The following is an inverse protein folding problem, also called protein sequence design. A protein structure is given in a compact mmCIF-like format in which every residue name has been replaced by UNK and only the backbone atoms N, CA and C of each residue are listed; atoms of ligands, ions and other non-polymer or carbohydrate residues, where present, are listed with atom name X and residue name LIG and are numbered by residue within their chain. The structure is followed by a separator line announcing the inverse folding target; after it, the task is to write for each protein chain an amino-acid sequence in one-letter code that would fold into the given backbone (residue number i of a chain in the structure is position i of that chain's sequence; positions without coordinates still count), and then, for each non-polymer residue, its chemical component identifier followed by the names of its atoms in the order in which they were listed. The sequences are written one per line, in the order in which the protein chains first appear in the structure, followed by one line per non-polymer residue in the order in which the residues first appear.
data_IF_124688553815
#
_entry.id   IF_124688553815
#
_cell.length_a   1.000
_cell.length_b   1.000
_cell.length_c   1.000
_cell.angle_alpha   90.00
_cell.angle_beta   90.00
_cell.angle_gamma   90.00
#
_symmetry.space_group_name_H-M   'P 1'
#
loop_
_entity.id
_entity.type
_entity.pdbx_description
1 polymer ?
#
# COMPACT_ATOMS: atom_id res chain seq x y z
N UNK A 1 18.32 -13.83 -24.13
CA UNK A 1 17.76 -12.43 -24.47
C UNK A 1 16.45 -12.21 -24.28
N UNK A 2 16.26 -10.93 -24.19
CA UNK A 2 15.11 -10.15 -23.43
C UNK A 2 14.10 -9.92 -24.75
N UNK A 3 12.74 -10.29 -24.51
CA UNK A 3 11.58 -9.96 -25.34
C UNK A 3 10.93 -8.46 -25.18
N UNK A 4 11.41 -7.90 -26.50
CA UNK A 4 10.81 -6.52 -27.31
C UNK A 4 9.80 -6.19 -26.66
N UNK A 5 9.02 -7.42 -26.38
CA UNK A 5 7.44 -6.93 -26.10
C UNK A 5 7.03 -6.54 -24.84
N UNK A 6 7.61 -6.93 -23.90
CA UNK A 6 8.08 -6.82 -22.47
C UNK A 6 8.96 -5.39 -22.09
N UNK A 7 9.95 -5.22 -22.85
CA UNK A 7 11.07 -4.55 -21.90
C UNK A 7 11.16 -3.54 -23.27
N UNK A 8 10.41 -3.38 -24.63
CA UNK A 8 10.53 -2.34 -24.83
C UNK A 8 9.62 -0.72 -25.50
N UNK A 9 9.03 -0.62 -24.09
CA UNK A 9 7.65 0.23 -24.31
C UNK A 9 8.42 1.38 -23.80
N UNK A 10 7.33 2.38 -24.52
CA UNK A 10 7.64 3.91 -24.43
C UNK A 10 7.32 3.62 -22.67
N UNK A 11 8.26 5.01 -22.00
CA UNK A 11 7.74 5.71 -20.23
C UNK A 11 6.51 6.58 -20.63
N UNK A 12 5.48 5.85 -19.83
CA UNK A 12 4.38 6.53 -19.64
C UNK A 12 3.96 6.74 -17.93
N UNK A 13 4.57 7.89 -17.46
CA UNK A 13 4.33 8.29 -15.69
C UNK A 13 3.04 8.40 -15.55
N UNK A 14 1.92 8.65 -16.59
CA UNK A 14 0.87 9.23 -16.22
C UNK A 14 -0.22 7.89 -15.35
N UNK A 15 0.31 6.92 -16.30
CA UNK A 15 -0.30 5.70 -16.59
C UNK A 15 -0.10 4.55 -15.15
N UNK A 16 1.84 5.02 -14.93
CA UNK A 16 2.37 4.25 -13.73
C UNK A 16 2.00 5.11 -12.69
N UNK A 17 1.81 6.08 -12.38
CA UNK A 17 1.27 7.26 -11.32
C UNK A 17 -0.09 6.27 -11.12
N UNK A 18 -1.27 6.43 -11.88
CA UNK A 18 -2.70 5.57 -11.84
C UNK A 18 -2.69 4.16 -11.33
N UNK A 19 -1.76 3.37 -11.59
CA UNK A 19 -1.02 1.90 -11.19
C UNK A 19 -1.18 2.19 -9.77
N UNK A 20 0.07 3.06 -9.14
CA UNK A 20 0.59 3.31 -7.52
C UNK A 20 -0.79 3.76 -6.74
N UNK A 21 -1.42 4.72 -7.68
CA UNK A 21 -2.52 5.45 -6.45
C UNK A 21 -3.51 4.17 -6.46
N UNK A 22 -3.51 3.75 -7.03
CA UNK A 22 -4.77 2.03 -7.16
C UNK A 22 -4.32 1.30 -6.20
N UNK A 23 -3.22 0.66 -6.40
CA UNK A 23 -2.63 -0.36 -5.68
C UNK A 23 -2.47 0.61 -4.15
N UNK A 24 -2.11 1.34 -3.98
CA UNK A 24 -2.17 2.59 -2.36
C UNK A 24 -3.31 2.69 -1.96
N UNK A 25 -4.06 2.67 -2.89
CA UNK A 25 -5.85 3.00 -2.59
C UNK A 25 -6.36 1.74 -1.82
N UNK A 26 -5.81 0.63 -2.67
CA UNK A 26 -6.77 -0.69 -2.01
C UNK A 26 -5.79 -1.58 -1.13
N UNK A 27 -4.86 -1.54 -0.88
CA UNK A 27 -4.35 -1.22 0.59
C UNK A 27 -5.04 -1.17 1.49
N UNK A 28 -5.55 0.24 1.63
CA UNK A 28 -6.42 1.05 2.94
C UNK A 28 -7.39 0.12 3.41
N UNK A 29 -6.97 -0.59 4.54
CA UNK A 29 -8.52 -1.18 5.05
C UNK A 29 -9.54 -0.59 5.57
N UNK A 30 -9.72 0.80 5.43
CA UNK A 30 -11.09 1.88 5.93
C UNK A 30 -11.66 1.80 7.16
N UNK A 31 -11.32 0.90 8.11
CA UNK A 31 -11.53 0.80 9.26
C UNK A 31 -12.13 2.15 9.91
N UNK A 32 -11.35 2.70 9.84
CA UNK A 32 -11.82 4.08 10.47
C UNK A 32 -13.32 4.66 10.81
N UNK A 33 -14.00 4.71 11.95
CA UNK A 33 -15.25 5.11 12.79
C UNK A 33 -15.28 6.16 13.84
N UNK A 34 -16.25 7.69 13.57
CA UNK A 34 -16.41 8.19 14.61
C UNK A 34 -17.89 7.98 15.17
N UNK A 35 -18.57 8.21 16.26
CA UNK A 35 -19.81 8.01 16.88
C UNK A 35 -21.13 9.55 15.97
N UNK A 36 -21.50 9.25 15.41
CA UNK A 36 -22.57 10.24 15.00
C UNK A 36 -23.53 10.69 16.49
N UNK A 37 -24.17 11.57 16.52
CA UNK A 37 -24.93 12.20 17.65
C UNK A 37 -26.21 10.51 18.06
N UNK A 38 -26.51 10.08 16.73
CA UNK A 38 -27.52 9.13 17.50
C UNK A 38 -26.95 7.37 18.13
N UNK A 39 -25.01 7.51 17.85
CA UNK A 39 -24.36 6.53 18.27
C UNK A 39 -24.03 6.66 19.80
N UNK A 40 -24.11 7.79 20.21
CA UNK A 40 -23.19 8.28 21.40
C UNK A 40 -24.31 8.29 22.43
N UNK A 41 -23.75 7.92 23.60
CA UNK A 41 -24.37 7.39 24.63
C UNK A 41 -25.31 8.39 25.35
N UNK A 42 -26.84 8.28 26.02
CA UNK A 42 -27.18 9.64 26.46
C UNK A 42 -28.07 10.14 25.85
N UNK A 43 -28.51 10.83 26.16
CA UNK A 43 -29.76 12.08 25.64
C UNK A 43 -30.96 11.60 25.99
N UNK A 44 -31.87 11.60 25.18
CA UNK A 44 -33.43 11.17 25.02
C UNK A 44 -34.57 12.25 26.04
N UNK A 45 -33.76 13.03 26.68
CA UNK A 45 -34.30 14.64 27.72
C UNK A 45 -34.04 15.13 27.51
N UNK A 46 -34.64 16.28 27.03
CA UNK A 46 -34.45 17.63 27.10
C UNK A 46 -33.97 18.04 27.84
N UNK A 47 -32.45 19.03 27.88
CA UNK A 47 -31.63 19.69 28.76
C UNK A 47 -32.46 20.58 29.68
N UNK A 48 -33.10 21.56 28.90
CA UNK A 48 -33.64 22.44 29.84
C UNK A 48 -34.77 22.82 28.85
N UNK A 49 -36.13 23.64 29.60
CA UNK A 49 -37.01 24.11 29.21
C UNK A 49 -36.83 24.96 27.93
N UNK A 50 -37.68 25.27 27.22
CA UNK A 50 -37.54 25.72 25.67
C UNK A 50 -37.21 27.39 25.68
N UNK A 51 -37.90 27.79 26.49
CA UNK A 51 -38.01 29.62 26.81
C UNK A 51 -37.66 29.60 28.31
N UNK A 52 -37.16 31.25 28.83
CA UNK A 52 -37.07 31.14 30.21
C UNK A 52 -35.81 30.80 30.92
N UNK A 53 -34.98 30.41 30.34
CA UNK A 53 -33.34 29.95 30.83
C UNK A 53 -32.17 31.12 30.31
N UNK A 54 -32.86 32.05 29.58
CA UNK A 54 -31.39 32.82 29.23
C UNK A 54 -30.67 31.78 28.16
N UNK A 55 -30.78 30.87 28.36
CA UNK A 55 -29.52 29.63 27.30
C UNK A 55 -30.05 29.48 25.99
N UNK A 56 -29.45 29.08 25.24
CA UNK A 56 -29.79 28.94 23.87
C UNK A 56 -30.32 27.94 23.82
N UNK A 57 -31.56 27.74 22.49
CA UNK A 57 -32.22 26.37 22.40
C UNK A 57 -31.85 25.25 22.36
N UNK A 58 -31.85 23.87 23.14
CA UNK A 58 -31.02 22.56 22.49
C UNK A 58 -32.19 21.56 23.59
N UNK A 59 -32.20 20.48 21.92
CA UNK A 59 -32.73 19.86 22.27
C UNK A 59 -32.26 18.23 22.70
N UNK A 60 -30.77 18.32 22.53
CA UNK A 60 -30.43 17.02 23.05
C UNK A 60 -28.95 17.25 23.97
N UNK A 61 -28.33 16.99 24.75
CA UNK A 61 -27.00 16.96 25.27
C UNK A 61 -25.92 15.49 23.90
N UNK A 62 -26.72 15.18 23.14
CA UNK A 62 -25.74 14.81 22.30
C UNK A 62 -25.54 15.55 20.72
N UNK A 63 -25.83 16.55 20.49
CA UNK A 63 -25.54 17.29 19.66
C UNK A 63 -23.94 17.48 19.33
N UNK A 64 -23.37 17.90 18.20
CA UNK A 64 -22.35 18.17 18.25
C UNK A 64 -21.83 19.22 18.45
N UNK A 65 -22.68 20.75 18.75
CA UNK A 65 -22.31 21.50 19.86
C UNK A 65 -21.74 21.70 21.14
N UNK A 66 -22.04 20.75 21.21
CA UNK A 66 -21.77 19.95 23.03
C UNK A 66 -20.41 19.18 23.24
N UNK A 67 -19.79 19.49 24.17
CA UNK A 67 -18.60 18.65 24.85
C UNK A 67 -18.91 17.19 24.98
N UNK A 68 -18.94 16.05 24.34
CA UNK A 68 -19.10 14.86 24.77
C UNK A 68 -20.16 14.53 23.43
N UNK A 69 -20.64 15.28 22.71
CA UNK A 69 -21.54 15.00 21.58
C UNK A 69 -21.38 14.29 20.26
N UNK A 70 -22.07 14.20 19.42
CA UNK A 70 -21.44 13.37 18.47
C UNK A 70 -20.89 13.76 17.38
N UNK A 71 -19.89 13.70 16.41
CA UNK A 71 -19.49 14.36 15.45
C UNK A 71 -20.79 14.78 14.09
N UNK A 72 -20.25 15.44 13.46
CA UNK A 72 -21.47 16.21 12.49
C UNK A 72 -21.31 15.28 11.64
N UNK A 73 -20.35 15.34 10.80
CA UNK A 73 -19.95 14.30 9.74
C UNK A 73 -18.89 13.22 10.11
N UNK A 74 -19.38 12.50 11.57
CA UNK A 74 -19.01 11.45 11.76
C UNK A 74 -18.09 10.25 10.29
N UNK A 75 -16.84 10.15 10.00
CA UNK A 75 -16.12 8.90 9.49
C UNK A 75 -16.89 7.81 9.91
N UNK A 76 -17.45 6.73 8.68
CA UNK A 76 -17.65 5.74 8.92
C UNK A 76 -16.90 4.62 7.51
N UNK A 77 -16.39 3.33 8.11
CA UNK A 77 -15.78 2.26 7.73
C UNK A 77 -16.40 2.61 5.83
N UNK A 78 -15.54 2.54 5.10
CA UNK A 78 -15.65 2.81 3.49
C UNK A 78 -14.60 2.03 2.70
N UNK A 79 -15.07 1.66 2.15
CA UNK A 79 -14.04 1.24 0.50
C UNK A 79 -13.40 2.51 -0.23
N UNK A 80 -11.72 2.36 -0.35
CA UNK A 80 -11.25 2.97 -0.76
C UNK A 80 -10.76 2.64 -1.85
N UNK A 81 -10.43 1.05 -2.43
CA UNK A 81 -10.47 0.86 -3.54
C UNK A 81 -10.61 1.74 -4.78
N UNK A 82 -9.96 1.86 -5.50
CA UNK A 82 -9.77 2.00 -6.97
C UNK A 82 -9.50 0.91 -8.34
N UNK A 83 -10.81 0.72 -8.75
CA UNK A 83 -10.40 -0.15 -10.20
C UNK A 83 -9.86 0.87 -11.28
N UNK A 84 -8.41 -0.60 -11.36
CA UNK A 84 -8.21 -0.11 -12.75
C UNK A 84 -8.40 -1.18 -13.91
N UNK A 85 -8.30 -0.94 -15.17
CA UNK A 85 -8.33 -2.30 -16.28
C UNK A 85 -7.23 -2.76 -16.36
N UNK A 86 -7.44 -4.14 -16.40
CA UNK A 86 -6.27 -4.93 -16.38
C UNK A 86 -5.04 -5.07 -17.34
N UNK A 87 -5.67 -4.49 -18.73
CA UNK A 87 -4.36 -4.27 -19.89
C UNK A 87 -4.20 -2.82 -19.35
N UNK A 88 -4.54 -1.88 -18.96
CA UNK A 88 -3.93 -0.68 -18.34
C UNK A 88 -2.86 -1.05 -17.10
N UNK A 89 -3.04 -1.71 -16.32
CA UNK A 89 -2.15 -1.96 -15.57
C UNK A 89 -1.25 -2.92 -15.90
N UNK A 90 -1.20 -4.16 -16.83
CA UNK A 90 -0.10 -4.74 -17.43
C UNK A 90 0.57 -3.71 -18.49
N UNK A 91 0.10 -2.88 -19.12
CA UNK A 91 1.07 -2.00 -20.20
C UNK A 91 1.79 -1.08 -18.84
N UNK A 92 1.05 -0.41 -17.28
CA UNK A 92 1.89 0.13 -17.07
C UNK A 92 3.18 -0.66 -16.02
N UNK A 93 3.13 -2.03 -15.75
CA UNK A 93 4.52 -2.80 -15.31
C UNK A 93 4.92 -3.21 -16.35
N UNK A 94 4.78 -3.18 -17.41
CA UNK A 94 5.61 -3.21 -19.10
C UNK A 94 6.74 -1.89 -19.02
N UNK A 95 5.65 -0.70 -18.76
CA UNK A 95 6.34 0.68 -19.08
C UNK A 95 7.94 0.49 -17.63
N UNK A 96 7.07 -0.06 -16.61
CA UNK A 96 8.36 0.07 -15.29
C UNK A 96 9.27 -0.63 -15.89
N UNK A 97 9.01 -1.83 -16.23
CA UNK A 97 10.08 -3.17 -16.49
C UNK A 97 11.05 -2.50 -18.01
N UNK A 98 10.58 -1.51 -18.99
CA UNK A 98 11.37 -1.29 -19.64
C UNK A 98 12.18 -0.19 -19.29
N UNK A 99 11.51 0.69 -18.40
CA UNK A 99 12.43 1.88 -17.96
C UNK A 99 13.81 1.40 -16.93
N UNK A 100 13.30 0.40 -15.61
CA UNK A 100 14.70 -0.59 -15.72
C UNK A 100 15.59 -1.03 -16.30
N UNK A 101 15.36 -1.45 -17.28
CA UNK A 101 16.02 -1.79 -18.51
C UNK A 101 17.12 -0.77 -18.80
N UNK A 102 16.39 0.42 -19.43
CA UNK A 102 17.13 1.64 -19.82
C UNK A 102 17.78 1.99 -18.65
N UNK A 103 17.91 2.31 -17.13
CA UNK A 103 18.41 2.60 -16.21
C UNK A 103 19.50 1.63 -16.15
N UNK A 104 19.95 0.58 -16.53
CA UNK A 104 20.63 -0.33 -16.36
C UNK A 104 20.52 -0.88 -14.39
N UNK A 105 19.07 -0.83 -14.26
CA UNK A 105 18.86 -1.38 -12.65
C UNK A 105 18.10 -2.95 -12.83
N UNK A 106 17.91 -3.31 -13.87
CA UNK A 106 17.41 -4.85 -14.01
C UNK A 106 18.94 -5.62 -14.35
N UNK A 107 19.09 -6.98 -13.60
CA UNK A 107 20.12 -7.69 -13.50
C UNK A 107 19.86 -8.91 -13.47
N UNK A 108 19.70 -9.79 -14.26
CA UNK A 108 19.62 -11.16 -14.36
C UNK A 108 20.05 -12.12 -14.08
N UNK A 109 20.44 -13.24 -12.94
CA UNK A 109 21.37 -14.17 -12.36
C UNK A 109 20.90 -15.35 -12.43
N UNK A 110 21.73 -15.84 -12.62
CA UNK A 110 21.09 -17.58 -11.80
C UNK A 110 20.78 -17.45 -10.36
N UNK A 111 19.58 -18.64 -10.26
CA UNK A 111 19.54 -18.75 -8.80
C UNK A 111 19.94 -19.22 -7.81
N UNK A 112 20.93 -18.40 -6.83
CA UNK A 112 21.78 -18.36 -5.83
C UNK A 112 20.57 -20.04 -4.71
N UNK A 113 21.75 -21.11 -5.21
CA UNK A 113 21.11 -22.45 -4.13
C UNK A 113 21.54 -22.29 -2.85
N UNK A 114 20.81 -22.09 -1.72
CA UNK A 114 21.07 -22.06 -0.28
C UNK A 114 20.23 -23.00 0.41
N UNK A 115 21.78 -24.33 0.70
CA UNK A 115 21.68 -25.13 1.43
C UNK A 115 20.78 -25.37 3.07
N UNK A 116 20.86 -24.26 3.33
CA UNK A 116 20.25 -23.45 4.54
C UNK A 116 20.14 -22.28 4.25
N UNK A 117 18.98 -21.59 5.80
CA UNK A 117 18.63 -20.33 5.92
C UNK A 117 19.66 -19.52 6.35
N UNK A 118 20.89 -18.89 6.20
CA UNK A 118 22.03 -17.96 6.72
C UNK A 118 22.03 -16.57 5.86
N UNK A 119 21.63 -15.36 6.80
CA UNK A 119 21.68 -14.08 6.54
C UNK A 119 23.13 -13.53 5.58
N UNK A 120 24.59 -14.50 6.56
CA UNK A 120 26.12 -13.94 5.68
C UNK A 120 26.03 -13.94 4.50
N UNK A 121 25.54 -15.45 3.66
CA UNK A 121 25.42 -15.94 2.53
C UNK A 121 24.83 -15.04 1.54
N UNK A 122 23.66 -14.05 1.27
CA UNK A 122 23.04 -13.35 1.43
C UNK A 122 23.50 -12.15 1.11
N UNK A 123 24.43 -12.04 2.18
CA UNK A 123 24.91 -10.13 2.01
C UNK A 123 25.85 -10.41 1.18
N UNK A 124 26.82 -11.64 1.42
CA UNK A 124 27.92 -11.46 0.81
C UNK A 124 27.59 -11.57 -0.71
N UNK A 125 26.61 -12.43 -1.42
CA UNK A 125 26.03 -12.31 -2.65
C UNK A 125 26.30 -10.81 -2.86
N UNK A 126 25.15 -10.38 -2.49
CA UNK A 126 24.58 -8.91 -2.45
C UNK A 126 26.01 -7.81 -2.56
N UNK A 127 26.65 -8.22 -1.86
CA UNK A 127 28.12 -6.97 -1.99
C UNK A 127 28.93 -7.78 -3.38
N UNK A 128 29.04 -8.84 -3.45
CA UNK A 128 29.73 -9.62 -4.90
C UNK A 128 28.84 -8.66 -5.99
N UNK A 129 27.73 -7.64 -6.41
CA UNK A 129 26.99 -6.90 -7.06
C UNK A 129 27.29 -5.85 -6.37
N UNK A 130 27.52 -5.42 -5.44
CA UNK A 130 27.62 -4.07 -5.03
C UNK A 130 26.21 -3.62 -4.67
N UNK A 131 25.10 -4.28 -4.23
CA UNK A 131 23.69 -4.07 -4.39
C UNK A 131 23.50 -3.38 -2.95
N UNK A 132 22.89 -2.48 -2.56
CA UNK A 132 22.18 -1.93 -1.33
C UNK A 132 21.11 -2.07 -0.97
N UNK A 133 20.59 -2.01 -1.96
CA UNK A 133 18.54 -1.50 -2.10
C UNK A 133 18.17 -2.89 -3.49
N UNK A 134 17.61 -3.63 -3.03
CA UNK A 134 17.28 -4.89 -4.19
C UNK A 134 16.21 -5.64 -3.78
N UNK A 135 15.09 -5.34 -4.40
CA UNK A 135 14.07 -6.41 -4.96
C UNK A 135 14.36 -7.93 -6.07
N UNK A 136 14.80 -8.83 -4.86
CA UNK A 136 15.05 -10.44 -5.74
C UNK A 136 13.75 -11.03 -6.23
N UNK A 137 13.40 -11.05 -7.30
CA UNK A 137 12.31 -11.93 -8.14
C UNK A 137 12.52 -13.11 -8.21
N UNK A 138 11.97 -14.22 -7.93
CA UNK A 138 12.29 -15.57 -8.13
C UNK A 138 10.51 -16.56 -8.86
N UNK A 139 10.47 -17.34 -9.55
CA UNK A 139 9.54 -18.00 -10.26
C UNK A 139 9.01 -18.13 -9.13
N UNK A 140 9.23 -18.90 -8.15
CA UNK A 140 8.83 -19.92 -7.15
C UNK A 140 9.45 -19.37 -5.35
N UNK A 141 8.78 -19.80 -4.64
CA UNK A 141 8.68 -19.05 -3.13
C UNK A 141 9.84 -20.10 -2.45
N UNK A 142 11.48 -19.80 -2.69
CA UNK A 142 12.22 -20.44 -1.84
C UNK A 142 12.17 -19.84 -0.14
N UNK A 143 11.96 -20.40 0.76
CA UNK A 143 11.77 -20.91 2.07
C UNK A 143 13.52 -20.07 2.49
N UNK A 144 14.29 -20.66 2.25
CA UNK A 144 15.46 -20.75 2.32
C UNK A 144 16.24 -19.29 2.02
N UNK A 145 15.94 -18.53 0.81
CA UNK A 145 16.00 -17.54 0.36
C UNK A 145 15.16 -16.43 1.15
N UNK A 146 14.35 -17.31 1.38
CA UNK A 146 13.14 -15.83 1.67
C UNK A 146 14.04 -15.14 3.38
N UNK A 147 13.56 -16.41 3.77
CA UNK A 147 14.35 -16.35 5.54
C UNK A 147 15.76 -15.64 5.75
N UNK A 148 16.50 -16.02 4.51
CA UNK A 148 17.92 -15.31 4.99
C UNK A 148 18.21 -13.85 4.29
N UNK A 149 16.85 -13.35 3.25
CA UNK A 149 16.65 -12.07 2.97
C UNK A 149 16.44 -11.33 4.08
N UNK A 150 15.19 -11.67 4.24
CA UNK A 150 14.11 -10.50 5.24
C UNK A 150 15.03 -9.76 6.56
N UNK A 151 15.49 -10.27 7.02
CA UNK A 151 16.31 -9.39 7.88
C UNK A 151 17.36 -8.09 7.45
N UNK A 152 17.77 -8.56 6.18
CA UNK A 152 18.41 -7.01 5.81
C UNK A 152 17.63 -6.14 5.65
N UNK A 153 18.12 -4.89 6.05
CA UNK A 153 17.29 -3.71 5.64
C UNK A 153 17.48 -3.77 3.78
N UNK A 154 16.82 -2.88 3.20
CA UNK A 154 16.22 -2.77 1.62
C UNK A 154 16.63 -3.82 1.18
N UNK A 155 16.41 -4.96 1.22
CA UNK A 155 15.97 -6.63 0.80
C UNK A 155 14.95 -7.14 0.76
N UNK A 156 14.37 -7.14 -0.42
CA UNK A 156 12.72 -7.80 -0.28
C UNK A 156 12.85 -9.19 -1.36
N UNK A 157 12.09 -9.95 -0.77
CA UNK A 157 11.91 -11.21 -2.26
C UNK A 157 10.52 -11.84 -2.27
N UNK A 158 10.18 -11.53 -3.50
CA UNK A 158 9.29 -12.22 -3.95
C UNK A 158 8.40 -12.96 -5.02
N UNK A 159 7.70 -13.66 -5.32
CA UNK A 159 7.77 -14.43 -6.37
C UNK A 159 7.52 -13.50 -7.77
N UNK A 160 6.92 -13.87 -8.77
CA UNK A 160 6.33 -12.86 -9.73
C UNK A 160 5.57 -12.82 -10.14
N UNK A 161 4.52 -13.58 -9.30
CA UNK A 161 2.94 -13.31 -9.02
C UNK A 161 2.70 -12.30 -7.64
N UNK A 162 3.46 -11.76 -7.31
CA UNK A 162 3.59 -10.79 -6.01
C UNK A 162 4.12 -9.34 -6.64
N UNK A 163 4.49 -9.27 -8.17
CA UNK A 163 5.12 -8.29 -8.40
C UNK A 163 3.91 -6.97 -8.36
N UNK A 164 4.10 -6.03 -7.92
CA UNK A 164 4.05 -4.52 -7.54
C UNK A 164 4.16 -3.44 -8.17
N UNK A 165 3.61 -2.37 -8.43
CA UNK A 165 4.12 -1.26 -9.26
C UNK A 165 5.04 -0.36 -7.89
N UNK A 166 4.76 -0.87 -6.63
CA UNK A 166 5.07 -0.06 -5.49
C UNK A 166 6.60 -1.10 -5.58
N UNK A 167 6.83 -1.72 -4.95
CA UNK A 167 8.00 -3.10 -5.09
C UNK A 167 9.08 -2.70 -6.58
N UNK A 168 8.48 -2.51 -7.50
CA UNK A 168 9.49 -2.15 -8.82
C UNK A 168 9.67 -0.66 -8.91
N UNK A 169 9.25 0.20 -7.86
CA UNK A 169 9.72 1.55 -8.33
C UNK A 169 10.82 2.25 -6.99
N UNK A 170 10.92 0.91 -5.94
CA UNK A 170 11.49 1.28 -4.55
C UNK A 170 13.17 0.89 -5.55
#
# INVERSE_FOLDING_TARGET
SISNDVFSKEFNESLIHQAVVSFMASSRQGSAKQKNRSEVRGGGKKPYRQKGTGRARAGTIRSPLWRGGGVTFASRPRDFSKKINKKMYRAAIKSIFSELVRQNRLVAIEKPTLKKPKTKEVANFLNEFSLSKVLIITDELDMNLYLSARNIPNVDVITVREINPINLLK
#
